data_IF_839063580299
#
_entry.id   IF_839063580299
#
_cell.length_a   1.000
_cell.length_b   1.000
_cell.length_c   1.000
_cell.angle_alpha   90.00
_cell.angle_beta   90.00
_cell.angle_gamma   90.00
#
_symmetry.space_group_name_H-M   'P 1'
#
loop_
_entity.id
_entity.type
_entity.pdbx_description
1 polymer ?
#
# COMPACT_ATOMS: atom_id res chain seq x y z
N UNK A 1 -8.72 1.93 11.27
CA UNK A 1 -6.99 1.97 10.49
C UNK A 1 -6.50 1.92 9.39
N UNK A 2 -5.53 1.86 8.69
CA UNK A 2 -4.84 1.59 7.84
C UNK A 2 -3.92 0.24 8.63
N UNK A 3 -3.93 -0.88 8.01
CA UNK A 3 -3.22 -2.37 8.56
C UNK A 3 -2.22 -2.25 7.52
N UNK A 4 -2.10 -2.07 6.24
CA UNK A 4 -0.45 -2.12 5.88
C UNK A 4 -0.59 -1.06 4.53
N UNK A 5 0.45 -0.75 3.66
CA UNK A 5 0.85 -0.07 2.62
C UNK A 5 1.69 -1.06 1.94
N UNK A 6 1.58 -1.07 0.70
CA UNK A 6 1.98 -2.24 -0.24
C UNK A 6 2.56 -1.16 -1.45
N UNK A 7 4.18 -1.40 -2.49
CA UNK A 7 4.26 -0.47 -3.53
C UNK A 7 4.78 -2.25 -4.15
N UNK A 8 3.90 -2.13 -5.41
CA UNK A 8 4.63 -3.36 -6.21
C UNK A 8 4.90 -3.19 -7.83
N UNK A 9 5.47 -4.05 -8.52
CA UNK A 9 5.38 -3.98 -9.59
C UNK A 9 4.08 -3.85 -9.97
N UNK A 10 3.62 -3.57 -11.41
CA UNK A 10 2.22 -4.21 -12.42
C UNK A 10 2.72 -4.80 -13.84
N UNK A 11 4.22 -4.62 -13.83
CA UNK A 11 5.15 -5.41 -15.37
C UNK A 11 5.36 -6.58 -15.32
N UNK A 12 4.65 -7.44 -16.22
CA UNK A 12 5.19 -8.58 -16.41
C UNK A 12 4.07 -9.33 -16.25
N UNK A 13 4.74 -10.79 -15.80
CA UNK A 13 3.50 -12.05 -15.25
C UNK A 13 3.25 -12.34 -14.35
N UNK A 14 4.66 -11.56 -13.02
CA UNK A 14 4.14 -11.93 -12.13
C UNK A 14 4.69 -10.39 -11.14
N UNK A 15 3.76 -10.11 -9.59
CA UNK A 15 3.93 -8.65 -9.37
C UNK A 15 4.81 -8.79 -8.17
N UNK A 16 6.32 -8.49 -8.47
CA UNK A 16 7.15 -7.56 -7.78
C UNK A 16 6.92 -6.74 -6.13
N UNK A 17 6.51 -7.09 -4.84
CA UNK A 17 6.54 -6.41 -4.17
C UNK A 17 7.77 -5.47 -3.58
N UNK A 18 8.08 -4.30 -3.83
CA UNK A 18 9.42 -3.50 -3.74
C UNK A 18 9.40 -2.94 -2.64
N UNK A 19 8.18 -2.47 -1.65
CA UNK A 19 8.26 -2.42 -0.19
C UNK A 19 7.07 -2.40 0.00
N UNK A 20 6.97 -2.39 1.47
CA UNK A 20 5.22 -3.21 2.32
C UNK A 20 6.05 -2.55 3.61
N UNK A 21 4.87 -1.87 4.61
CA UNK A 21 5.02 -1.16 5.77
C UNK A 21 3.40 -1.70 6.52
N UNK A 22 3.62 -2.38 7.19
CA UNK A 22 2.55 -2.92 8.43
C UNK A 22 2.17 -1.84 9.23
N UNK A 23 1.48 -1.66 9.58
CA UNK A 23 0.80 -0.85 11.14
C UNK A 23 -0.07 -1.40 12.28
N UNK A 24 -1.10 -2.40 11.37
CA UNK A 24 -1.64 -2.99 12.22
C UNK A 24 -0.91 -4.36 12.42
N UNK A 25 -1.50 -4.81 14.12
CA UNK A 25 -0.92 -5.71 15.04
C UNK A 25 -2.09 -6.98 14.50
N UNK A 26 -2.13 -8.07 13.65
CA UNK A 26 -2.82 -8.82 14.04
C UNK A 26 -3.11 -9.54 15.19
N UNK A 27 -4.77 -9.69 15.73
CA UNK A 27 -4.55 -9.40 17.22
C UNK A 27 -4.06 -10.75 17.32
N UNK A 28 -2.71 -10.84 17.92
CA UNK A 28 -2.25 -11.95 19.03
C UNK A 28 -3.15 -11.62 20.41
N UNK A 29 -4.15 -12.82 19.96
CA UNK A 29 -4.37 -12.91 21.11
C UNK A 29 -4.10 -13.69 22.36
N UNK A 30 -3.67 -12.91 23.61
CA UNK A 30 -2.61 -13.18 24.59
C UNK A 30 -2.63 -14.59 24.81
N UNK A 31 -1.57 -15.16 24.50
CA UNK A 31 -0.87 -16.24 25.38
C UNK A 31 0.87 -16.47 25.89
N UNK A 32 1.26 -16.24 26.90
CA UNK A 32 2.62 -16.35 26.91
C UNK A 32 2.94 -18.01 26.52
N UNK A 33 3.43 -17.53 25.38
CA UNK A 33 4.55 -18.66 25.49
C UNK A 33 5.50 -18.03 24.31
N UNK A 34 6.54 -17.69 24.15
CA UNK A 34 7.58 -17.16 23.52
C UNK A 34 8.09 -18.48 22.76
N UNK A 35 7.97 -19.29 21.60
CA UNK A 35 8.13 -20.22 20.65
C UNK A 35 8.57 -19.33 19.51
N UNK A 36 10.05 -19.26 19.12
CA UNK A 36 10.75 -18.29 17.91
C UNK A 36 9.80 -19.24 16.19
N UNK A 37 9.41 -20.18 16.36
CA UNK A 37 8.50 -20.93 15.05
C UNK A 37 7.23 -20.04 14.85
N UNK A 38 6.41 -19.99 16.33
CA UNK A 38 5.47 -19.14 16.10
C UNK A 38 5.15 -18.03 15.54
N UNK A 39 6.16 -16.89 15.61
CA UNK A 39 6.66 -15.54 15.06
C UNK A 39 7.10 -15.75 13.52
N UNK A 40 7.97 -16.67 13.35
CA UNK A 40 8.38 -17.26 11.99
C UNK A 40 6.94 -17.38 11.43
N UNK A 41 5.81 -18.46 11.81
CA UNK A 41 4.77 -18.61 11.31
C UNK A 41 3.89 -17.00 10.82
N UNK A 42 3.46 -16.18 11.89
CA UNK A 42 3.05 -15.15 11.86
C UNK A 42 4.03 -13.84 10.68
N UNK A 43 5.13 -14.53 10.27
CA UNK A 43 5.84 -13.58 9.01
C UNK A 43 5.52 -14.17 8.38
N UNK A 44 5.74 -15.43 8.34
CA UNK A 44 5.26 -15.93 6.75
C UNK A 44 3.86 -15.77 6.16
N UNK A 45 3.02 -16.12 7.11
CA UNK A 45 1.57 -15.95 6.84
C UNK A 45 1.61 -14.68 6.49
N UNK A 46 2.17 -12.99 7.14
CA UNK A 46 2.20 -11.56 6.81
C UNK A 46 2.21 -11.37 5.38
N UNK A 47 3.85 -11.98 4.97
CA UNK A 47 4.62 -12.23 3.17
C UNK A 47 3.53 -12.75 2.38
N UNK A 48 2.87 -14.31 2.65
CA UNK A 48 1.85 -14.53 1.69
C UNK A 48 0.70 -13.56 1.53
N UNK A 49 0.30 -13.22 2.19
CA UNK A 49 -0.74 -12.09 2.26
C UNK A 49 -0.84 -10.56 1.52
N UNK A 50 0.15 -10.37 2.19
CA UNK A 50 0.58 -9.43 1.48
C UNK A 50 0.45 -9.77 -0.44
N UNK A 51 1.62 -10.78 -0.49
CA UNK A 51 1.84 -11.06 -1.83
C UNK A 51 0.32 -11.80 -2.71
N UNK A 52 -0.57 -11.90 -1.94
CA UNK A 52 -2.09 -12.15 -2.80
C UNK A 52 -2.61 -10.98 -3.21
N UNK A 53 -2.52 -10.30 -2.18
CA UNK A 53 -3.34 -8.89 -2.05
C UNK A 53 -2.19 -8.23 -3.86
N UNK A 54 -0.93 -8.42 -3.80
CA UNK A 54 -0.34 -7.63 -4.81
C UNK A 54 -0.85 -8.58 -6.56
N UNK A 55 -0.73 -9.70 -6.09
CA UNK A 55 -1.70 -10.19 -7.09
C UNK A 55 -3.13 -10.15 -7.80
N UNK A 56 -3.23 -9.87 -6.77
CA UNK A 56 -5.08 -9.86 -6.83
C UNK A 56 -5.25 -8.47 -7.38
N UNK A 57 -4.13 -7.07 -7.10
CA UNK A 57 -4.36 -6.07 -7.74
C UNK A 57 -3.86 -5.88 -9.10
N UNK A 58 -2.59 -7.06 -9.20
CA UNK A 58 -1.75 -7.34 -10.54
C UNK A 58 -2.70 -7.35 -11.20
N UNK A 59 -3.71 -8.67 -11.19
CA UNK A 59 -4.53 -9.30 -12.01
C UNK A 59 -5.56 -8.19 -12.62
N UNK A 60 -6.25 -7.02 -11.96
CA UNK A 60 -7.45 -6.35 -11.81
C UNK A 60 -6.95 -5.32 -11.89
N UNK A 61 -5.80 -5.10 -12.45
CA UNK A 61 -5.16 -3.97 -13.28
C UNK A 61 -4.78 -4.33 -14.74
N UNK A 62 -3.97 -5.21 -14.90
CA UNK A 62 -4.35 -5.96 -16.14
C UNK A 62 -5.59 -6.09 -17.02
N UNK A 63 -5.97 -6.66 -16.31
CA UNK A 63 -7.99 -6.85 -16.90
C UNK A 63 -8.24 -5.65 -17.14
N UNK A 64 -8.36 -4.74 -16.44
CA UNK A 64 -8.71 -3.24 -16.33
C UNK A 64 -7.54 -2.66 -18.12
N UNK A 65 -6.54 -2.72 -18.17
CA UNK A 65 -5.78 -2.16 -19.01
C UNK A 65 -6.18 -2.95 -20.34
N UNK A 66 -6.37 -4.33 -20.34
CA UNK A 66 -6.65 -5.32 -21.19
C UNK A 66 -7.79 -4.09 -22.23
N UNK A 67 -8.94 -4.22 -21.03
CA UNK A 67 -10.29 -3.77 -21.60
C UNK A 67 -10.09 -2.31 -22.11
N UNK A 68 -9.28 -1.90 -21.32
CA UNK A 68 -9.23 0.01 -22.18
C UNK A 68 -8.14 -0.17 -23.52
N UNK A 69 -7.66 -1.39 -23.63
CA UNK A 69 -7.10 -0.42 -24.69
C UNK A 69 -5.71 0.17 -24.55
N UNK A 70 -5.25 0.13 -23.20
CA UNK A 70 -4.08 1.04 -22.46
C UNK A 70 -2.66 0.21 -22.77
N UNK A 71 -1.87 0.71 -23.78
CA UNK A 71 -0.46 0.17 -23.86
C UNK A 71 0.37 0.90 -22.69
N UNK A 72 1.36 0.07 -22.22
CA UNK A 72 2.08 0.37 -21.40
C UNK A 72 3.16 1.61 -21.55
N UNK A 73 3.19 2.08 -22.63
CA UNK A 73 4.29 2.71 -23.72
C UNK A 73 3.43 4.22 -23.41
N UNK A 74 1.88 4.24 -23.71
CA UNK A 74 1.29 5.41 -23.72
C UNK A 74 1.50 5.97 -21.86
N UNK A 75 1.20 4.95 -20.96
CA UNK A 75 1.35 5.32 -19.26
C UNK A 75 2.88 5.80 -18.96
N UNK A 76 3.70 4.97 -19.71
CA UNK A 76 5.08 5.62 -19.47
C UNK A 76 5.23 6.87 -20.44
N UNK A 77 4.09 7.39 -21.94
CA UNK A 77 4.93 8.85 -22.06
C UNK A 77 4.19 9.84 -21.40
N UNK A 78 2.76 9.48 -20.97
CA UNK A 78 2.12 10.28 -20.09
C UNK A 78 2.95 10.68 -18.85
N UNK A 79 4.06 9.75 -18.11
CA UNK A 79 4.58 10.14 -16.75
C UNK A 79 5.98 10.75 -16.90
N UNK A 80 5.73 11.07 -18.41
CA UNK A 80 7.44 11.22 -18.84
C UNK A 80 7.26 13.32 -18.67
N UNK A 81 5.77 13.94 -18.69
CA UNK A 81 5.95 15.02 -18.72
C UNK A 81 6.18 15.35 -17.12
N UNK A 82 7.27 15.43 -16.74
CA UNK A 82 7.52 15.67 -15.08
C UNK A 82 6.95 16.62 -14.22
N UNK A 83 5.88 17.46 -14.67
CA UNK A 83 4.83 17.75 -13.29
C UNK A 83 3.76 17.93 -13.83
N UNK A 84 2.81 17.16 -13.85
CA UNK A 84 1.45 16.31 -13.47
C UNK A 84 1.67 14.57 -13.30
N UNK A 85 1.11 14.15 -12.33
CA UNK A 85 0.50 12.73 -12.09
C UNK A 85 -0.22 12.99 -13.21
N UNK A 86 0.18 11.02 -13.51
CA UNK A 86 -1.09 10.78 -14.61
C UNK A 86 -2.62 10.58 -13.66
N UNK A 87 -3.53 10.32 -14.65
CA UNK A 87 -4.53 9.68 -14.31
C UNK A 87 -3.82 8.09 -13.64
N UNK A 88 -4.47 7.92 -12.58
CA UNK A 88 -4.68 6.53 -11.85
C UNK A 88 -5.21 5.61 -12.33
N UNK A 89 -5.46 4.66 -12.41
CA UNK A 89 -6.56 3.55 -12.45
C UNK A 89 -6.70 3.08 -11.13
N UNK A 90 -7.81 3.18 -10.66
CA UNK A 90 -8.30 2.97 -9.14
C UNK A 90 -9.22 2.05 -8.97
N UNK A 91 -9.05 1.24 -7.66
CA UNK A 91 -9.88 -0.05 -7.47
C UNK A 91 -9.90 -0.02 -6.21
N UNK A 92 -10.99 -0.96 -5.68
CA UNK A 92 -11.31 -1.37 -4.23
C UNK A 92 -12.09 -2.55 -4.41
N UNK A 93 -11.66 -3.26 -3.60
CA UNK A 93 -12.20 -4.92 -3.26
C UNK A 93 -11.98 -4.87 -1.87
N UNK A 94 -12.99 -5.96 -1.28
CA UNK A 94 -12.89 -6.00 0.01
C UNK A 94 -11.62 -7.68 -0.04
N UNK A 95 -11.24 -7.74 1.15
CA UNK A 95 -10.62 -8.61 1.10
C UNK A 95 -10.57 -9.82 2.92
N UNK A 96 -10.88 -10.90 2.92
CA UNK A 96 -10.98 -11.34 4.47
C UNK A 96 -9.93 -12.02 5.00
N UNK A 97 -9.19 -11.45 5.91
CA UNK A 97 -7.70 -12.26 6.36
C UNK A 97 -8.09 -13.77 6.76
N UNK A 98 -7.67 -15.06 6.07
CA UNK A 98 -7.31 -16.27 7.48
C UNK A 98 -6.90 -15.73 8.45
N UNK A 99 -7.86 -15.62 8.97
CA UNK A 99 -7.32 -15.78 10.79
C UNK A 99 -7.02 -17.09 11.28
N UNK A 100 -5.39 -16.50 11.42
CA UNK A 100 -4.48 -17.98 11.71
C UNK A 100 -5.19 -18.19 13.62
N UNK A 101 -5.85 -18.91 13.67
CA UNK A 101 -6.48 -19.18 15.06
C UNK A 101 -5.35 -21.01 14.64
N UNK A 102 -4.58 -21.24 15.57
CA UNK A 102 -4.08 -22.23 15.50
C UNK A 102 -4.65 -23.20 16.63
N UNK A 103 -5.55 -22.83 17.23
CA UNK A 103 -6.55 -23.38 18.52
C UNK A 103 -7.64 -23.92 18.81
N UNK A 104 -8.21 -23.75 17.22
CA UNK A 104 -9.92 -23.68 17.02
C UNK A 104 -10.33 -24.31 15.41
N UNK A 105 -10.16 -25.84 15.79
CA UNK A 105 -11.21 -26.29 15.06
C UNK A 105 -12.76 -26.46 15.30
N UNK A 106 -13.12 -25.24 14.74
CA UNK A 106 -14.61 -24.88 15.35
C UNK A 106 -15.05 -24.10 14.16
N UNK A 107 -15.83 -25.04 13.72
CA UNK A 107 -17.11 -24.08 12.41
C UNK A 107 -17.68 -22.73 13.20
N UNK A 108 -17.29 -22.02 14.22
CA UNK A 108 -18.00 -20.80 14.41
C UNK A 108 -17.76 -19.94 13.55
N UNK A 109 -19.58 -20.09 12.77
CA UNK A 109 -19.53 -18.65 12.20
C UNK A 109 -19.71 -17.66 13.33
N UNK A 110 -18.11 -16.70 13.28
CA UNK A 110 -18.58 -15.71 14.08
C UNK A 110 -18.89 -14.75 12.44
N UNK A 111 -20.08 -14.02 12.82
CA UNK A 111 -20.55 -13.30 12.13
C UNK A 111 -20.36 -11.99 11.99
N UNK A 112 -18.78 -11.68 12.18
CA UNK A 112 -17.88 -10.63 12.13
C UNK A 112 -16.54 -10.76 11.71
N UNK A 113 -15.84 -11.49 10.52
CA UNK A 113 -15.20 -11.77 10.03
C UNK A 113 -14.82 -9.94 9.72
N UNK A 114 -13.93 -9.29 10.15
CA UNK A 114 -13.17 -8.19 10.03
C UNK A 114 -12.80 -8.05 8.80
N UNK A 115 -13.90 -7.60 7.92
CA UNK A 115 -13.92 -7.31 6.65
C UNK A 115 -13.28 -5.99 5.75
N UNK A 116 -11.42 -6.64 5.85
CA UNK A 116 -10.38 -5.11 5.45
C UNK A 116 -10.89 -4.81 3.78
N UNK A 117 -11.22 -3.43 3.58
CA UNK A 117 -10.96 -3.21 2.44
C UNK A 117 -9.85 -2.69 1.86
N UNK A 118 -8.98 -2.82 0.53
CA UNK A 118 -8.13 -2.76 -0.05
C UNK A 118 -8.27 -1.81 -1.15
N UNK A 119 -7.91 -0.69 -1.03
CA UNK A 119 -7.98 0.41 -2.02
C UNK A 119 -6.06 1.03 -2.82
N UNK A 120 -6.50 0.54 -4.13
CA UNK A 120 -5.39 -0.14 -5.24
C UNK A 120 -5.11 1.44 -5.76
N UNK A 121 -4.42 2.09 -6.13
CA UNK A 121 -3.81 2.16 -7.21
C UNK A 121 -2.65 2.32 -8.43
N UNK A 122 -2.91 2.04 -9.42
CA UNK A 122 -2.22 1.62 -10.50
C UNK A 122 -1.19 3.51 -11.36
N UNK A 123 -0.46 2.87 -11.43
CA UNK A 123 -0.07 4.07 -13.04
C UNK A 123 1.58 3.48 -13.51
N UNK A 124 1.49 3.31 -14.89
CA UNK A 124 2.37 2.93 -15.49
C UNK A 124 2.86 1.71 -15.25
N UNK A 125 4.40 1.41 -14.14
CA UNK A 125 4.50 -0.14 -14.09
C UNK A 125 4.42 -0.55 -13.05
N UNK A 126 3.77 1.16 -12.10
CA UNK A 126 4.38 0.62 -10.60
C UNK A 126 2.49 0.82 -10.06
N UNK A 127 2.14 0.09 -8.90
CA UNK A 127 1.06 0.00 -8.05
C UNK A 127 1.51 0.30 -6.72
N UNK A 128 0.38 1.12 -6.27
CA UNK A 128 0.14 1.14 -4.55
C UNK A 128 -0.82 0.92 -4.01
N UNK A 129 -1.07 0.38 -2.92
CA UNK A 129 -1.97 -0.54 -1.85
C UNK A 129 -2.14 -0.14 -0.79
N UNK A 130 -3.43 0.52 -0.53
CA UNK A 130 -3.68 0.20 0.85
C UNK A 130 -4.93 -0.43 1.31
N UNK A 131 -4.10 -1.26 2.68
CA UNK A 131 -5.10 -2.18 3.38
C UNK A 131 -6.15 -1.42 4.42
N UNK A 132 -6.76 -1.28 4.68
CA UNK A 132 -7.87 -0.30 5.57
C UNK A 132 -8.42 -1.57 6.33
N UNK A 133 -9.14 -0.96 7.62
CA UNK A 133 -10.16 -1.99 8.26
C UNK A 133 -11.36 -1.45 7.71
N UNK A 134 -12.51 -2.64 7.97
CA UNK A 134 -13.71 -2.57 7.74
C UNK A 134 -14.41 -0.93 7.76
N UNK A 135 -14.26 -0.42 8.78
CA UNK A 135 -15.10 0.71 9.24
C UNK A 135 -14.30 2.49 7.98
N UNK A 136 -12.95 1.88 7.72
CA UNK A 136 -12.59 2.99 7.67
C UNK A 136 -13.18 3.69 5.89
N UNK A 137 -13.10 5.05 6.10
CA UNK A 137 -13.64 5.99 4.50
C UNK A 137 -12.86 5.57 3.48
N UNK A 138 -13.42 4.86 2.95
CA UNK A 138 -12.68 4.53 1.55
C UNK A 138 -12.19 5.79 0.32
N UNK A 139 -12.68 6.43 0.62
CA UNK A 139 -12.77 8.03 0.20
C UNK A 139 -11.53 8.79 0.37
N UNK A 140 -11.45 8.46 1.52
CA UNK A 140 -10.36 9.07 2.23
C UNK A 140 -9.43 8.41 1.39
N UNK A 141 -9.26 6.70 2.19
CA UNK A 141 -8.09 6.11 1.93
C UNK A 141 -7.55 6.49 0.54
N UNK A 142 -8.74 6.54 -0.73
CA UNK A 142 -8.07 6.72 -2.26
C UNK A 142 -7.25 8.47 -2.60
N UNK A 143 -8.42 9.51 -1.07
CA UNK A 143 -6.96 10.96 -1.57
C UNK A 143 -5.76 10.72 -0.58
N UNK A 144 -5.56 10.14 0.39
CA UNK A 144 -4.39 9.95 1.13
C UNK A 144 -3.28 9.26 0.20
N UNK A 145 -3.95 7.83 -0.36
CA UNK A 145 -2.95 7.25 -1.48
C UNK A 145 -2.58 7.89 -2.80
N UNK A 146 -3.21 8.84 -3.33
CA UNK A 146 -2.99 9.77 -3.90
C UNK A 146 -2.12 11.24 -3.90
N UNK A 147 -2.57 11.49 -2.28
CA UNK A 147 -0.74 12.42 -1.52
C UNK A 147 -0.21 11.35 -1.84
N UNK A 148 0.16 10.41 -1.30
CA UNK A 148 0.96 9.50 -0.56
C UNK A 148 1.77 9.41 -2.33
N UNK A 149 1.33 9.10 -3.25
CA UNK A 149 1.80 8.55 -4.51
C UNK A 149 2.75 9.95 -5.13
N UNK A 150 2.02 11.48 -4.70
CA UNK A 150 2.42 12.65 -5.44
C UNK A 150 3.79 13.04 -4.56
N UNK A 151 3.86 12.21 -3.57
CA UNK A 151 5.28 12.70 -2.21
C UNK A 151 5.99 11.93 -2.93
N UNK A 152 5.92 10.38 -2.95
CA UNK A 152 6.91 9.45 -3.25
C UNK A 152 7.27 9.96 -4.58
N UNK A 153 6.38 9.95 -5.74
CA UNK A 153 7.00 10.83 -7.10
C UNK A 153 7.71 11.74 -6.80
N UNK A 154 7.76 12.70 -6.28
CA UNK A 154 8.10 14.48 -6.02
C UNK A 154 9.97 14.09 -5.35
N UNK A 155 9.75 12.81 -4.28
CA UNK A 155 11.42 12.68 -3.31
C UNK A 155 12.10 11.25 -3.88
N UNK A 156 11.15 10.23 -4.04
CA UNK A 156 11.39 8.37 -4.90
C UNK A 156 11.58 8.86 -6.21
N UNK A 157 10.66 9.25 -6.78
CA UNK A 157 10.50 9.19 -8.42
C UNK A 157 10.36 7.55 -9.10
N UNK A 158 9.21 7.02 -7.93
CA UNK A 158 8.35 5.85 -7.67
C UNK A 158 7.70 5.28 -9.30
N UNK A 159 7.35 6.33 -9.88
CA UNK A 159 6.83 6.18 -11.01
C UNK A 159 7.72 6.50 -12.44
N UNK A 160 8.53 6.86 -12.33
CA UNK A 160 9.58 6.91 -13.45
C UNK A 160 10.83 6.01 -12.85
N UNK A 161 11.27 5.82 -11.66
CA UNK A 161 11.84 4.91 -11.45
C UNK A 161 11.81 3.70 -10.25
N UNK A 162 11.01 2.48 -10.64
CA UNK A 162 10.40 2.01 -9.59
C UNK A 162 11.40 1.14 -9.00
N UNK A 163 12.43 0.45 -9.18
CA UNK A 163 13.31 0.29 -8.61
C UNK A 163 14.50 0.53 -7.47
N UNK A 164 14.36 2.27 -8.02
CA UNK A 164 14.97 3.00 -6.44
C UNK A 164 14.74 2.92 -5.40
N UNK A 165 13.34 2.21 -4.88
CA UNK A 165 12.27 2.45 -4.09
C UNK A 165 13.15 1.13 -3.14
N UNK A 166 13.56 0.42 -3.36
CA UNK A 166 14.65 -0.80 -2.82
C UNK A 166 15.60 -0.12 -1.96
N UNK A 167 15.92 1.05 -2.88
CA UNK A 167 17.69 1.93 -2.45
C UNK A 167 17.09 3.46 -1.33
N UNK A 168 16.02 3.85 -1.49
CA UNK A 168 15.15 4.90 -0.95
C UNK A 168 13.81 4.20 0.08
N UNK A 169 14.38 3.29 0.95
CA UNK A 169 13.54 3.04 1.77
C UNK A 169 13.26 3.78 2.83
N UNK A 170 14.18 4.42 3.32
CA UNK A 170 14.41 5.43 4.50
C UNK A 170 13.54 6.63 3.80
N UNK A 171 13.59 7.03 2.92
CA UNK A 171 12.96 8.02 2.48
C UNK A 171 11.15 7.91 2.28
N UNK A 172 10.82 6.38 1.62
CA UNK A 172 9.84 5.87 1.64
C UNK A 172 9.35 5.76 3.16
N UNK A 173 9.54 5.56 4.25
CA UNK A 173 9.09 5.30 5.03
C UNK A 173 9.17 6.75 6.25
N UNK A 174 9.64 7.87 6.01
CA UNK A 174 9.87 9.31 6.14
C UNK A 174 8.68 9.73 5.66
N UNK A 175 8.10 9.65 4.83
CA UNK A 175 6.77 10.31 3.37
C UNK A 175 5.63 9.73 4.48
N UNK A 176 5.65 8.41 4.79
CA UNK A 176 4.82 7.53 5.32
C UNK A 176 4.58 7.88 7.25
N UNK A 177 5.06 7.59 7.45
CA UNK A 177 5.39 8.49 9.13
C UNK A 177 4.52 9.80 9.01
N UNK A 178 4.99 10.77 7.86
CA UNK A 178 4.47 12.18 8.18
C UNK A 178 2.96 12.09 7.13
N UNK A 179 2.56 11.02 6.48
CA UNK A 179 0.90 11.26 5.86
C UNK A 179 0.46 10.29 6.59
N UNK A 180 0.83 9.10 7.15
CA UNK A 180 0.06 8.32 7.82
C UNK A 180 0.60 7.95 9.16
N UNK A 181 0.74 8.80 9.94
CA UNK A 181 1.08 8.59 11.40
C UNK A 181 0.34 7.11 12.38
N UNK A 182 1.50 6.06 12.40
CA UNK A 182 0.84 4.93 12.97
C UNK A 182 0.05 3.70 11.84
N UNK A 183 -0.36 4.22 10.88
CA UNK A 183 -1.61 3.87 9.87
C UNK A 183 -2.66 4.79 10.13
N UNK A 184 -3.11 5.68 10.79
CA UNK A 184 -4.02 6.33 10.79
C UNK A 184 -4.51 7.40 9.84
N UNK A 185 -5.46 7.32 9.05
CA UNK A 185 -5.64 7.96 8.10
C UNK A 185 -6.19 9.41 8.49
N UNK A 186 -5.61 10.08 8.58
CA UNK A 186 -5.77 12.05 8.74
C UNK A 186 -6.50 12.33 7.74
N UNK A 187 -7.94 13.19 7.90
CA UNK A 187 -8.20 14.33 7.22
C UNK A 187 -7.20 15.38 6.49
N UNK A 188 -6.41 15.77 5.80
CA UNK A 188 -5.67 16.46 5.77
C UNK A 188 -6.37 17.61 4.85
N UNK A 189 -6.53 19.10 5.14
CA UNK A 189 -6.90 20.46 4.41
C UNK A 189 -5.20 20.48 4.24
N UNK A 190 -5.87 21.37 2.80
CA UNK A 190 -4.56 21.93 2.27
C UNK A 190 -3.56 22.37 2.85
N UNK A 191 -4.14 23.67 3.55
CA UNK A 191 -2.79 24.17 4.83
C UNK A 191 -2.07 22.99 5.24
N UNK A 192 -2.64 21.76 6.04
CA UNK A 192 -2.16 20.60 6.35
C UNK A 192 -1.18 20.14 5.65
N UNK A 193 -1.40 19.73 4.01
CA UNK A 193 -0.91 19.47 3.60
C UNK A 193 0.59 19.94 2.83
N UNK A 194 0.14 21.63 2.78
CA UNK A 194 1.63 22.13 2.25
C UNK A 194 2.16 21.92 3.47
N UNK A 195 1.95 22.29 4.92
CA UNK A 195 2.91 22.32 6.28
C UNK A 195 3.76 20.95 6.21
N UNK A 196 3.44 19.60 5.54
CA UNK A 196 4.20 18.58 5.19
C UNK A 196 5.00 18.29 4.23
N UNK A 197 4.42 19.09 3.35
CA UNK A 197 5.40 19.35 1.98
C UNK A 197 6.73 19.97 2.41
N UNK A 198 6.33 21.17 3.01
CA UNK A 198 7.61 21.87 3.71
C UNK A 198 8.49 21.22 4.47
N UNK A 199 8.10 20.06 5.38
CA UNK A 199 8.60 19.75 6.53
C UNK A 199 9.13 18.69 5.63
N UNK A 200 8.43 17.79 4.94
CA UNK A 200 9.18 17.01 3.65
C UNK A 200 10.31 17.56 3.16
N UNK A 201 10.64 18.30 2.54
CA UNK A 201 11.08 19.03 1.80
C UNK A 201 12.71 19.36 2.82
N UNK A 202 12.01 19.49 4.05
CA UNK A 202 13.32 20.41 5.22
C UNK A 202 13.92 18.68 5.58
N UNK A 203 13.52 17.85 5.44
CA UNK A 203 13.68 16.70 6.47
C UNK A 203 14.61 15.99 5.04
N UNK A 204 13.90 16.07 3.89
CA UNK A 204 14.96 15.32 2.80
C UNK A 204 15.92 16.28 2.20
N UNK A 205 16.07 17.17 2.54
CA UNK A 205 17.47 18.00 2.60
C UNK A 205 18.48 18.13 3.31
N UNK A 206 18.41 16.84 4.45
CA UNK A 206 19.31 16.87 5.86
C UNK A 206 19.22 16.01 5.52
N UNK A 207 18.36 15.01 5.17
CA UNK A 207 19.13 13.39 5.10
C UNK A 207 20.32 13.50 4.27
N UNK A 208 21.67 12.90 4.62
CA UNK A 208 22.42 13.18 4.17
C UNK A 208 22.50 11.89 2.76
#
# INVERSE_FOLDING_TARGET
>A
MVLAFIITTLNGDSPLVLYYQIYGQVVSSKDGSSTDASAECVRRARKRHVARIAETVHSEYQFRREVNNLTPDEDIQRLSNDDTLPDFEVGHFLTSVPVIDESLNLDVARNDQESQHVTWMGAGLTGFILLCDACENRVLAGQVLRLLVRFLQEHVRVLSQPSEVATRVDRVAEVLERVLPDGNLLFMNHRVVRHIEKELDTAMKTAP
#
